data_IF_179265197956
#
_entry.id   IF_179265197956
#
_cell.length_a   1.000
_cell.length_b   1.000
_cell.length_c   1.000
_cell.angle_alpha   90.00
_cell.angle_beta   90.00
_cell.angle_gamma   90.00
#
_symmetry.space_group_name_H-M   'P 1'
#
loop_
_entity.id
_entity.type
_entity.pdbx_description
1 polymer ?
#
# COMPACT_ATOMS: atom_id res chain seq x y z
N UNK A 1 -19.19 10.32 9.93
CA UNK A 1 -19.11 9.13 8.79
C UNK A 1 -18.77 8.01 9.39
N UNK A 2 -19.82 7.21 9.30
CA UNK A 2 -19.76 5.62 9.42
C UNK A 2 -19.81 5.09 7.92
N UNK A 3 -18.75 3.85 7.60
CA UNK A 3 -18.66 3.50 6.19
C UNK A 3 -18.29 1.98 6.34
N UNK A 4 -19.47 1.42 5.22
CA UNK A 4 -19.96 -0.25 5.36
C UNK A 4 -19.44 -0.54 3.96
N UNK A 5 -18.57 -1.29 3.61
CA UNK A 5 -18.66 -2.02 2.40
C UNK A 5 -19.41 -3.82 2.24
N UNK A 6 -20.31 -3.32 1.41
CA UNK A 6 -21.46 -3.78 1.12
C UNK A 6 -20.81 -5.77 0.71
N UNK A 7 -19.90 -5.49 -0.30
CA UNK A 7 -19.10 -6.64 -0.68
C UNK A 7 -17.88 -7.40 0.47
N UNK A 8 -18.01 -7.01 1.32
CA UNK A 8 -16.57 -7.15 3.03
C UNK A 8 -17.12 -7.20 3.73
N UNK A 9 -18.18 -7.47 4.05
CA UNK A 9 -19.06 -7.24 5.59
C UNK A 9 -18.14 -7.55 7.12
N UNK A 10 -16.75 -7.97 6.56
CA UNK A 10 -15.92 -8.17 7.65
C UNK A 10 -14.84 -6.63 7.88
N UNK A 11 -14.95 -5.58 6.76
CA UNK A 11 -14.77 -4.04 7.08
C UNK A 11 -15.72 -3.16 6.91
N UNK A 12 -15.25 -2.66 7.86
CA UNK A 12 -15.87 -1.06 8.44
C UNK A 12 -14.98 -0.03 8.56
N UNK A 13 -15.57 1.02 8.64
CA UNK A 13 -14.24 2.09 8.62
C UNK A 13 -15.46 3.49 9.31
N UNK A 14 -15.11 4.54 9.98
CA UNK A 14 -15.12 5.77 10.26
C UNK A 14 -14.57 6.73 10.54
N UNK A 15 -14.72 7.66 9.80
CA UNK A 15 -14.10 9.68 10.16
C UNK A 15 -14.84 10.29 10.51
N UNK A 16 -14.17 11.53 11.06
CA UNK A 16 -15.05 12.54 11.44
C UNK A 16 -15.58 13.73 10.85
N UNK A 17 -14.81 13.41 9.21
CA UNK A 17 -15.63 14.36 8.34
C UNK A 17 -15.13 13.71 7.15
N UNK A 18 -15.78 13.73 5.94
CA UNK A 18 -15.90 13.12 4.32
C UNK A 18 -14.46 12.77 4.34
N UNK A 19 -13.37 13.63 4.24
CA UNK A 19 -12.48 13.49 3.64
C UNK A 19 -11.38 12.42 4.28
N UNK A 20 -11.60 12.71 5.70
CA UNK A 20 -10.84 11.79 6.76
C UNK A 20 -11.79 10.23 6.56
N UNK A 21 -13.20 10.28 6.28
CA UNK A 21 -14.39 9.09 6.23
C UNK A 21 -13.11 7.81 5.18
N UNK A 22 -13.87 8.94 4.17
CA UNK A 22 -13.01 8.47 2.69
C UNK A 22 -11.29 7.59 2.72
N UNK A 23 -10.38 8.82 3.13
CA UNK A 23 -9.33 8.15 3.97
C UNK A 23 -9.33 6.46 4.68
N UNK A 24 -9.88 6.49 5.43
CA UNK A 24 -10.21 5.55 6.56
C UNK A 24 -10.70 4.60 5.71
N UNK A 25 -11.76 4.48 5.15
CA UNK A 25 -12.16 3.62 4.09
C UNK A 25 -10.85 2.88 3.17
N UNK A 26 -10.39 3.54 2.68
CA UNK A 26 -8.98 3.08 1.83
C UNK A 26 -8.24 2.30 2.68
N UNK A 27 -7.66 2.73 4.01
CA UNK A 27 -7.46 1.61 4.45
C UNK A 27 -7.60 0.79 5.36
N UNK A 28 -9.16 0.62 5.36
CA UNK A 28 -9.71 -0.06 6.12
C UNK A 28 -10.25 -1.64 5.35
N UNK A 29 -9.99 -1.03 3.72
CA UNK A 29 -10.33 -1.56 2.62
C UNK A 29 -8.39 -2.38 2.02
N UNK A 30 -7.41 -1.83 2.29
CA UNK A 30 -6.75 -2.35 1.97
C UNK A 30 -6.21 -3.28 2.63
N UNK A 31 -6.26 -3.11 4.29
CA UNK A 31 -5.78 -4.24 5.06
C UNK A 31 -6.81 -5.57 5.08
N UNK A 32 -8.10 -5.26 4.57
CA UNK A 32 -8.79 -6.31 4.89
C UNK A 32 -8.69 -7.21 3.40
N UNK A 33 -8.58 -6.69 2.45
CA UNK A 33 -8.33 -7.25 0.81
C UNK A 33 -6.73 -7.94 1.18
N UNK A 34 -5.83 -7.36 1.53
CA UNK A 34 -4.55 -7.80 2.00
C UNK A 34 -4.63 -9.09 3.08
N UNK A 35 -5.49 -8.82 3.71
CA UNK A 35 -5.58 -10.70 4.57
C UNK A 35 -6.41 -11.62 3.53
N UNK A 36 -7.03 -11.21 2.96
CA UNK A 36 -7.71 -11.99 1.86
C UNK A 36 -6.97 -12.86 1.13
N UNK A 37 -6.13 -11.75 0.66
CA UNK A 37 -4.60 -12.27 -0.47
C UNK A 37 -3.75 -13.69 0.35
N UNK A 38 -3.64 -13.26 1.89
CA UNK A 38 -2.54 -13.97 2.38
C UNK A 38 -3.35 -15.24 2.47
N UNK A 39 -4.51 -15.08 3.32
CA UNK A 39 -4.73 -16.23 3.80
C UNK A 39 -5.63 -17.47 2.06
N UNK A 40 -5.22 -16.53 0.87
CA UNK A 40 -5.49 -17.48 -0.15
C UNK A 40 -7.13 -17.10 -0.77
N UNK A 41 -7.72 -17.12 0.04
CA UNK A 41 -9.11 -16.99 0.03
C UNK A 41 -10.15 -15.71 -1.23
N UNK A 42 -11.15 -16.11 -1.59
CA UNK A 42 -11.98 -15.27 -2.51
C UNK A 42 -12.25 -13.94 -2.41
N UNK A 43 -11.77 -13.33 -3.55
CA UNK A 43 -11.99 -11.56 -2.87
C UNK A 43 -13.28 -11.32 -4.08
N UNK A 44 -14.47 -10.67 -3.18
CA UNK A 44 -15.67 -10.69 -4.00
C UNK A 44 -15.89 -9.61 -4.51
N UNK A 45 -16.76 -9.90 -6.45
CA UNK A 45 -16.88 -8.44 -7.22
C UNK A 45 -17.13 -7.47 -6.63
N UNK A 46 -17.10 -6.65 -6.98
CA UNK A 46 -17.33 -5.28 -6.58
C UNK A 46 -18.93 -5.03 -6.98
N UNK A 47 -19.96 -4.82 -5.86
CA UNK A 47 -21.63 -4.34 -6.50
C UNK A 47 -21.59 -3.13 -6.91
N UNK A 48 -22.53 -3.03 -7.42
CA UNK A 48 -22.91 -1.55 -8.79
C UNK A 48 -23.31 -0.70 -7.35
N UNK A 49 -22.31 0.70 -7.32
CA UNK A 49 -23.02 1.48 -6.54
C UNK A 49 -24.69 2.00 -6.34
N UNK A 50 -25.05 1.95 -7.80
CA UNK A 50 -26.74 2.01 -8.07
C UNK A 50 -27.54 0.91 -7.09
N UNK A 51 -27.38 -0.29 -7.28
CA UNK A 51 -28.09 -1.60 -6.83
C UNK A 51 -27.39 -1.45 -5.17
N UNK A 52 -27.11 -0.53 -4.50
CA UNK A 52 -26.86 -0.68 -3.28
C UNK A 52 -28.02 0.25 -2.46
N UNK A 53 -29.08 -0.37 -1.53
CA UNK A 53 -30.01 0.00 -0.55
C UNK A 53 -29.47 1.20 -0.40
N UNK A 54 -30.04 2.31 0.15
CA UNK A 54 -29.46 3.13 1.44
C UNK A 54 -31.29 3.35 2.20
N UNK A 55 -30.92 4.12 3.61
CA UNK A 55 -31.43 4.76 4.10
C UNK A 55 -31.28 6.51 4.21
N UNK A 56 -32.47 6.70 4.52
CA UNK A 56 -32.36 8.59 4.88
C UNK A 56 -31.12 8.63 5.35
N UNK A 57 -30.45 10.17 4.30
CA UNK A 57 -29.29 10.46 4.80
C UNK A 57 -28.17 9.36 4.35
N UNK A 58 -28.09 8.20 3.90
CA UNK A 58 -27.10 7.73 3.13
C UNK A 58 -26.72 7.98 2.13
N UNK A 59 -25.23 7.92 1.52
CA UNK A 59 -25.13 7.85 0.24
C UNK A 59 -24.13 6.82 -0.13
N UNK A 60 -23.88 6.67 -1.74
CA UNK A 60 -22.51 5.50 -1.92
C UNK A 60 -21.37 6.69 -2.42
N UNK A 61 -20.40 6.20 -2.67
CA UNK A 61 -19.13 6.36 -3.34
C UNK A 61 -18.30 5.56 -3.53
N UNK A 62 -17.30 5.70 -4.67
CA UNK A 62 -16.55 4.41 -4.75
C UNK A 62 -15.38 4.57 -4.25
N UNK A 63 -14.61 4.26 -3.61
CA UNK A 63 -13.24 3.83 -3.08
C UNK A 63 -11.85 3.27 -3.99
N UNK A 64 -11.31 3.55 -4.56
CA UNK A 64 -9.91 2.69 -5.53
C UNK A 64 -9.10 2.35 -4.02
N UNK A 65 -8.33 1.81 -4.98
CA UNK A 65 -6.70 1.08 -4.36
C UNK A 65 -5.82 0.76 -4.76
N UNK A 66 -4.52 0.75 -4.97
CA UNK A 66 -3.80 0.16 -5.47
C UNK A 66 -2.78 -1.01 -4.49
N UNK A 67 -3.46 -2.19 -4.62
CA UNK A 67 -2.83 -3.37 -3.53
C UNK A 67 -1.48 -3.30 -3.58
N UNK A 68 -0.29 -2.99 -5.52
CA UNK A 68 0.94 -3.17 -5.00
C UNK A 68 1.56 -1.99 -4.35
N UNK A 69 1.11 -0.95 -4.63
CA UNK A 69 1.58 0.22 -3.84
C UNK A 69 1.42 -0.27 -2.66
N UNK A 70 0.21 -0.36 -2.04
CA UNK A 70 0.17 -0.68 -0.56
C UNK A 70 1.16 -1.54 0.07
N UNK A 71 1.17 -2.59 -0.81
CA UNK A 71 2.16 -3.69 -0.26
C UNK A 71 3.63 -3.62 -0.10
N UNK A 72 3.87 -2.67 -0.93
CA UNK A 72 4.99 -2.29 -1.10
C UNK A 72 5.73 -1.07 -0.17
N UNK A 73 4.25 -0.20 0.64
CA UNK A 73 4.57 0.76 1.61
C UNK A 73 4.76 -0.04 3.07
N UNK A 74 3.50 -1.26 3.04
CA UNK A 74 3.24 -2.18 4.47
C UNK A 74 5.19 -2.98 4.20
N UNK A 75 5.25 -3.53 3.31
CA UNK A 75 6.90 -3.99 3.63
C UNK A 75 7.81 -3.59 3.49
N UNK A 76 7.94 -1.82 4.01
CA UNK A 76 9.14 -1.48 4.16
C UNK A 76 10.47 -1.75 5.22
N UNK A 77 9.63 -3.02 5.29
CA UNK A 77 10.98 -4.17 6.52
C UNK A 77 12.34 -4.10 5.74
N UNK A 78 13.06 -3.63 6.10
CA UNK A 78 14.40 -3.76 5.21
C UNK A 78 14.60 -5.38 5.36
N UNK A 79 15.17 -6.33 4.30
CA UNK A 79 15.32 -7.30 3.90
C UNK A 79 17.16 -7.14 4.30
N UNK A 80 17.78 -7.28 5.27
CA UNK A 80 19.19 -7.78 5.02
C UNK A 80 19.84 -8.59 3.80
N UNK A 81 20.74 -7.90 2.99
CA UNK A 81 21.06 -8.84 1.93
C UNK A 81 22.74 -8.97 2.03
N UNK A 82 23.47 -10.02 1.90
CA UNK A 82 25.04 -10.01 1.81
C UNK A 82 25.51 -10.38 0.43
N UNK A 83 26.16 -9.25 0.26
CA UNK A 83 26.80 -9.06 -1.58
C UNK A 83 28.43 -8.99 -1.28
N UNK A 84 29.17 -8.99 -2.40
CA UNK A 84 30.26 -9.22 -2.59
C UNK A 84 30.65 -7.78 -3.69
N UNK A 85 31.65 -6.93 -3.03
CA UNK A 85 32.31 -5.93 -3.96
C UNK A 85 33.46 -5.93 -3.92
N UNK A 86 34.68 -5.67 -5.14
CA UNK A 86 36.30 -5.18 -4.73
C UNK A 86 36.59 -4.39 -3.70
N UNK A 87 37.59 -4.64 -2.98
CA UNK A 87 38.27 -4.27 -1.50
C UNK A 87 38.24 -2.43 -2.12
N UNK A 88 38.95 -2.16 -3.07
CA UNK A 88 39.08 -1.15 -3.49
C UNK A 88 37.83 -0.14 -3.74
N UNK A 89 36.69 -0.83 -3.89
CA UNK A 89 35.39 0.14 -4.01
C UNK A 89 34.99 0.50 -2.55
N UNK A 90 34.90 -0.40 -1.69
CA UNK A 90 34.99 -0.56 -0.41
C UNK A 90 35.48 0.43 0.21
N UNK A 91 36.94 0.57 0.37
CA UNK A 91 37.74 1.35 1.12
C UNK A 91 37.17 2.55 0.91
N UNK A 92 36.88 3.09 -0.37
CA UNK A 92 36.86 4.47 -1.30
C UNK A 92 35.10 5.06 -0.72
N UNK A 93 34.67 3.86 -0.74
CA UNK A 93 33.02 4.12 -0.46
C UNK A 93 33.02 4.49 1.49
N UNK A 94 33.56 3.78 1.87
CA UNK A 94 33.62 4.17 3.50
C UNK A 94 34.27 5.45 3.84
N UNK A 95 35.36 5.72 2.90
CA UNK A 95 36.24 7.12 2.99
C UNK A 95 35.22 8.24 2.98
N UNK A 96 33.90 8.11 2.26
CA UNK A 96 33.20 8.71 1.70
C UNK A 96 31.99 8.94 2.49
N UNK A 97 31.96 7.91 4.10
CA UNK A 97 30.35 7.74 4.75
C UNK A 97 28.88 7.26 3.64
N UNK A 98 29.44 6.39 2.59
CA UNK A 98 28.38 5.89 1.95
C UNK A 98 27.42 4.90 2.10
N UNK A 99 25.99 4.91 2.29
CA UNK A 99 25.66 4.50 2.80
C UNK A 99 24.52 3.47 1.27
N UNK A 100 25.66 2.10 1.52
CA UNK A 100 25.56 0.98 0.67
C UNK A 100 23.95 0.70 0.85
N UNK A 101 22.98 0.35 1.27
CA UNK A 101 22.04 0.41 1.62
C UNK A 101 20.91 0.99 0.81
N UNK A 102 20.91 2.76 0.81
CA UNK A 102 20.39 3.52 0.33
C UNK A 102 20.75 3.33 -1.25
N UNK A 103 21.87 3.15 -1.82
CA UNK A 103 22.45 3.10 -3.29
C UNK A 103 21.88 1.48 -3.99
N UNK A 104 21.74 0.59 -3.39
CA UNK A 104 21.64 -0.80 -3.89
C UNK A 104 20.07 -0.28 -3.83
N UNK A 105 19.29 0.02 -3.23
CA UNK A 105 18.11 0.73 -3.08
C UNK A 105 17.71 1.26 -4.93
N UNK A 106 18.55 2.57 -4.27
CA UNK A 106 18.27 3.69 -5.70
C UNK A 106 18.58 2.61 -7.11
N UNK A 107 19.88 1.86 -7.29
CA UNK A 107 20.00 1.39 -8.39
C UNK A 107 19.09 0.39 -8.69
N UNK A 108 18.47 -0.34 -7.80
CA UNK A 108 17.27 -1.61 -7.55
C UNK A 108 16.82 -0.98 -8.60
N UNK A 109 15.76 -0.26 -7.84
CA UNK A 109 14.71 0.88 -8.42
C UNK A 109 15.29 1.05 -9.75
N UNK A 110 15.91 1.70 -10.25
CA UNK A 110 16.36 2.13 -11.61
C UNK A 110 16.66 1.46 -12.54
N UNK A 111 17.07 0.23 -12.16
CA UNK A 111 17.79 -1.06 -13.17
C UNK A 111 16.33 -1.79 -13.17
N UNK A 112 15.03 -1.79 -12.51
CA UNK A 112 13.29 -2.40 -12.48
C UNK A 112 12.42 -1.29 -13.21
N UNK A 113 12.67 0.48 -13.13
CA UNK A 113 11.80 0.97 -13.61
C UNK A 113 10.82 1.10 -12.63
N UNK A 114 11.47 1.49 -11.55
CA UNK A 114 10.42 1.94 -10.43
C UNK A 114 10.73 2.98 -10.05
N UNK A 115 10.04 4.16 -10.76
CA UNK A 115 10.09 5.48 -10.63
C UNK A 115 9.65 5.66 -9.23
N UNK A 116 10.55 6.68 -8.45
CA UNK A 116 9.55 6.99 -7.41
C UNK A 116 9.59 8.73 -7.63
N UNK A 117 8.38 9.19 -8.17
CA UNK A 117 8.13 10.38 -8.68
C UNK A 117 7.75 10.75 -7.36
N UNK A 118 9.43 11.78 -7.00
CA UNK A 118 9.16 12.66 -6.08
C UNK A 118 8.81 14.19 -6.94
N UNK A 119 7.44 14.75 -6.89
CA UNK A 119 7.18 15.93 -6.70
C UNK A 119 7.23 16.58 -5.15
#
# INVERSE_FOLDING_TARGET
YAIRFPDLPGTNSQGNDLANAIYMARDALATWLDYLIDENEVIPNPSRARDIPLDDGQFTTMIDIDMTAYRRHKSSKAVKKTLSIPSWLNEEAEAHNVNFSAILQEALKEHLGIQTNHK
#
